data_IF_269339817406
#
_entry.id   IF_269339817406
#
_cell.length_a   1.000
_cell.length_b   1.000
_cell.length_c   1.000
_cell.angle_alpha   90.00
_cell.angle_beta   90.00
_cell.angle_gamma   90.00
#
_symmetry.space_group_name_H-M   'P 1'
#
loop_
_entity.id
_entity.type
_entity.pdbx_description
1 polymer ?
#
# COMPACT_ATOMS: atom_id res chain seq x y z
N UNK A 1 7.38 28.02 -30.22
CA UNK A 1 6.96 26.98 -29.13
C UNK A 1 6.60 25.72 -30.03
N UNK A 2 6.28 25.49 -31.43
CA UNK A 2 6.73 23.97 -32.24
C UNK A 2 8.04 23.52 -32.34
N UNK A 3 9.11 24.50 -32.38
CA UNK A 3 10.38 23.99 -32.35
C UNK A 3 10.98 23.20 -30.96
N UNK A 4 10.65 23.81 -30.04
CA UNK A 4 10.77 23.26 -28.52
C UNK A 4 10.05 22.24 -28.30
N UNK A 5 9.13 21.83 -29.15
CA UNK A 5 8.05 20.82 -28.67
C UNK A 5 8.32 19.49 -29.70
N UNK A 6 8.90 20.31 -30.88
CA UNK A 6 9.70 18.56 -31.57
C UNK A 6 10.90 18.60 -30.93
N UNK A 7 11.94 19.05 -30.43
CA UNK A 7 13.14 18.79 -29.49
C UNK A 7 12.98 18.06 -28.59
N UNK A 8 11.89 17.99 -28.16
CA UNK A 8 11.28 17.37 -26.57
C UNK A 8 10.96 15.58 -26.92
N UNK A 9 10.33 16.13 -27.97
CA UNK A 9 9.74 14.79 -28.79
C UNK A 9 10.54 13.79 -29.41
N UNK A 10 12.03 14.50 -30.07
CA UNK A 10 13.35 13.84 -30.42
C UNK A 10 13.90 13.11 -29.30
N UNK A 11 14.28 13.69 -28.11
CA UNK A 11 14.37 13.60 -26.91
C UNK A 11 13.67 12.54 -26.26
N UNK A 12 12.50 12.21 -26.28
CA UNK A 12 11.62 11.12 -25.82
C UNK A 12 12.19 10.12 -26.59
N UNK A 13 11.71 10.16 -28.16
CA UNK A 13 12.27 8.52 -28.82
C UNK A 13 13.42 8.40 -28.81
N UNK A 14 14.62 8.98 -28.64
CA UNK A 14 15.67 8.59 -28.75
C UNK A 14 16.43 8.02 -27.12
N UNK A 15 15.82 9.01 -26.00
CA UNK A 15 16.58 9.25 -24.94
C UNK A 15 15.81 8.08 -23.52
N UNK A 16 14.65 8.03 -23.87
CA UNK A 16 13.76 7.75 -22.91
C UNK A 16 13.85 5.88 -22.29
N UNK A 17 13.82 5.03 -23.09
CA UNK A 17 13.69 3.92 -22.99
C UNK A 17 15.65 3.18 -22.98
N UNK A 18 16.72 3.93 -23.35
CA UNK A 18 17.98 3.98 -22.77
C UNK A 18 18.08 4.72 -21.71
N UNK A 19 17.61 5.28 -21.40
CA UNK A 19 17.92 5.92 -19.92
C UNK A 19 17.14 4.66 -19.37
N UNK A 20 16.35 4.65 -19.33
CA UNK A 20 14.93 3.48 -18.34
C UNK A 20 16.16 2.49 -18.24
N UNK A 21 16.44 1.71 -19.03
CA UNK A 21 17.79 0.14 -19.20
C UNK A 21 18.88 0.73 -18.61
N UNK A 22 19.56 1.48 -18.68
CA UNK A 22 20.55 1.96 -17.78
C UNK A 22 20.28 2.05 -16.58
N UNK A 23 19.01 3.02 -16.45
CA UNK A 23 18.77 2.92 -14.77
C UNK A 23 18.68 1.37 -14.03
N UNK A 24 17.61 0.78 -15.04
CA UNK A 24 17.35 -0.67 -14.56
C UNK A 24 19.25 -1.30 -14.30
N UNK A 25 19.89 -1.47 -14.79
CA UNK A 25 20.75 -1.89 -15.17
C UNK A 25 22.00 -1.77 -13.71
N UNK A 26 22.14 -0.50 -13.40
CA UNK A 26 22.59 0.36 -12.63
C UNK A 26 21.98 -0.34 -11.53
N UNK A 27 20.82 0.02 -11.12
CA UNK A 27 20.17 -0.40 -9.38
C UNK A 27 19.84 -1.66 -9.68
N UNK A 28 19.75 -2.50 -10.17
CA UNK A 28 19.92 -4.39 -10.50
C UNK A 28 21.04 -4.74 -9.89
N UNK A 29 22.59 -3.89 -10.05
CA UNK A 29 23.49 -4.23 -9.52
C UNK A 29 23.97 -3.69 -8.21
N UNK A 30 23.50 -2.80 -7.83
CA UNK A 30 23.87 -2.45 -6.89
C UNK A 30 23.07 -2.91 -5.45
N UNK A 31 21.82 -3.54 -5.90
CA UNK A 31 20.96 -4.20 -5.06
C UNK A 31 21.57 -5.59 -4.86
N UNK A 32 22.36 -6.51 -5.88
CA UNK A 32 22.87 -7.77 -5.63
C UNK A 32 24.49 -7.58 -5.05
N UNK A 33 24.98 -6.25 -5.13
CA UNK A 33 26.49 -5.65 -4.57
C UNK A 33 26.76 -5.65 -2.89
N UNK A 34 25.05 -5.27 -2.70
CA UNK A 34 24.64 -5.22 -0.66
C UNK A 34 24.79 -6.28 -0.14
N UNK A 35 24.78 -7.61 -1.08
CA UNK A 35 24.75 -8.61 -0.54
C UNK A 35 25.78 -9.22 -0.63
N UNK A 36 26.72 -9.13 -0.90
CA UNK A 36 28.71 -9.54 -1.40
C UNK A 36 29.93 -8.24 -1.39
N UNK A 37 29.56 -8.18 0.09
CA UNK A 37 30.44 -7.00 0.14
C UNK A 37 31.97 -7.25 -0.20
N UNK A 38 32.08 -6.24 -1.33
CA UNK A 38 33.32 -5.72 -2.63
C UNK A 38 33.17 -4.98 -3.36
N UNK A 39 34.20 -3.79 -2.80
CA UNK A 39 34.40 -3.47 -3.91
C UNK A 39 33.50 -2.30 -5.54
N UNK A 40 32.83 -1.41 -5.02
CA UNK A 40 32.90 -0.27 -5.69
C UNK A 40 32.92 1.15 -4.40
N UNK A 41 33.29 2.22 -4.90
CA UNK A 41 33.18 3.35 -4.01
C UNK A 41 31.65 3.54 -4.15
N UNK A 42 30.54 3.26 -2.50
CA UNK A 42 29.15 3.87 -2.89
C UNK A 42 28.82 5.19 -3.36
N UNK A 43 30.05 6.19 -2.76
CA UNK A 43 29.95 7.62 -3.58
C UNK A 43 29.84 7.81 -5.19
N UNK A 44 30.78 7.27 -5.83
CA UNK A 44 30.70 7.11 -7.15
C UNK A 44 29.81 6.47 -8.14
N UNK A 45 29.21 5.49 -7.20
CA UNK A 45 28.00 4.78 -7.71
C UNK A 45 26.55 5.58 -7.97
N UNK A 46 26.61 6.07 -6.20
CA UNK A 46 25.04 7.01 -5.86
C UNK A 46 25.63 8.39 -7.00
N UNK A 47 26.61 9.03 -7.56
CA UNK A 47 26.83 10.05 -7.89
C UNK A 47 26.42 9.86 -9.58
N UNK A 48 26.58 8.50 -10.50
CA UNK A 48 26.35 8.37 -11.64
C UNK A 48 25.09 7.85 -11.76
N UNK A 49 24.43 7.37 -10.81
CA UNK A 49 22.75 7.10 -10.59
C UNK A 49 21.95 7.97 -10.27
N UNK A 50 23.02 9.65 -9.64
CA UNK A 50 21.58 10.86 -9.59
C UNK A 50 21.76 11.25 -10.61
N UNK A 51 22.89 11.52 -11.60
CA UNK A 51 22.98 12.17 -13.05
C UNK A 51 21.93 11.74 -14.18
N UNK A 52 21.89 10.07 -14.07
CA UNK A 52 20.91 9.44 -15.21
C UNK A 52 19.28 9.92 -14.23
N UNK A 53 19.30 9.61 -13.04
CA UNK A 53 17.79 10.15 -12.66
C UNK A 53 17.69 11.52 -12.81
N UNK A 54 18.55 12.25 -12.79
CA UNK A 54 18.46 13.73 -12.88
C UNK A 54 17.81 13.99 -14.70
N UNK A 55 18.59 13.57 -15.48
CA UNK A 55 18.28 13.39 -16.69
C UNK A 55 16.87 12.77 -17.26
N UNK A 56 16.47 11.66 -16.86
CA UNK A 56 15.40 11.20 -17.01
C UNK A 56 14.22 11.42 -16.02
N UNK A 57 14.07 12.03 -14.95
CA UNK A 57 13.13 13.52 -14.45
C UNK A 57 13.07 14.43 -15.27
N UNK A 58 14.13 14.71 -15.78
CA UNK A 58 14.33 16.25 -16.53
C UNK A 58 13.52 16.17 -17.97
N UNK A 59 13.35 15.03 -18.78
CA UNK A 59 12.95 14.56 -19.97
C UNK A 59 11.86 14.61 -19.45
N UNK A 60 11.09 13.75 -18.74
CA UNK A 60 9.36 13.56 -18.24
C UNK A 60 8.87 14.91 -17.54
N UNK A 61 9.66 15.31 -17.39
CA UNK A 61 9.31 16.51 -16.55
C UNK A 61 8.69 17.82 -18.07
N UNK A 62 9.59 17.73 -19.05
CA UNK A 62 9.00 18.43 -20.15
C UNK A 62 8.12 18.16 -21.36
N UNK A 63 7.91 16.48 -21.17
CA UNK A 63 7.26 16.20 -21.43
C UNK A 63 5.46 17.07 -21.26
N UNK A 64 4.41 16.83 -22.48
CA UNK A 64 3.49 17.67 -22.07
C UNK A 64 2.52 16.58 -22.58
N UNK A 65 0.91 16.66 -22.48
CA UNK A 65 -0.24 15.74 -22.98
C UNK A 65 -0.01 14.83 -24.41
N UNK A 66 0.76 16.06 -25.34
CA UNK A 66 0.88 15.55 -27.03
C UNK A 66 2.17 14.84 -26.75
N UNK A 67 3.01 15.27 -26.10
CA UNK A 67 4.55 13.97 -25.80
C UNK A 67 4.06 12.49 -25.45
N UNK A 68 3.31 12.50 -24.31
CA UNK A 68 2.08 11.47 -23.90
C UNK A 68 1.69 10.62 -24.60
N UNK A 69 0.97 11.38 -25.97
CA UNK A 69 0.04 10.75 -26.66
C UNK A 69 0.50 10.29 -27.71
N UNK A 70 1.72 11.06 -28.28
CA UNK A 70 2.88 10.34 -29.20
C UNK A 70 3.72 9.01 -28.74
N UNK A 71 4.39 9.28 -27.59
CA UNK A 71 4.57 8.43 -26.90
C UNK A 71 3.71 6.77 -27.09
N UNK A 72 2.93 6.84 -26.79
CA UNK A 72 1.59 6.18 -26.43
C UNK A 72 1.44 5.27 -28.05
N UNK A 73 1.44 5.94 -28.87
CA UNK A 73 0.93 5.65 -30.47
C UNK A 73 2.54 5.30 -31.17
N UNK A 74 3.73 5.48 -30.77
CA UNK A 74 4.54 4.58 -30.82
C UNK A 74 4.78 3.45 -30.64
N UNK A 75 4.50 2.71 -30.09
CA UNK A 75 4.59 1.54 -29.85
C UNK A 75 3.79 0.33 -30.78
N UNK A 76 5.02 -0.20 -31.60
CA UNK A 76 4.63 -1.12 -32.36
C UNK A 76 3.57 -2.71 -32.16
N UNK A 77 4.01 -2.91 -30.83
CA UNK A 77 3.14 -4.44 -30.46
C UNK A 77 2.81 -3.97 -29.02
N UNK A 78 2.02 -4.61 -28.20
CA UNK A 78 1.04 -4.82 -26.74
C UNK A 78 2.62 -4.95 -26.13
N UNK A 79 3.13 -6.21 -26.28
CA UNK A 79 4.77 -6.62 -25.62
C UNK A 79 5.75 -5.18 -25.35
N UNK A 80 5.92 -4.67 -26.55
CA UNK A 80 6.81 -3.08 -26.18
C UNK A 80 6.26 -2.09 -25.21
N UNK A 81 4.92 -2.14 -25.40
CA UNK A 81 4.02 -1.28 -24.43
C UNK A 81 4.37 -1.92 -23.09
N UNK A 82 3.82 -3.15 -22.46
CA UNK A 82 3.93 -4.27 -21.38
C UNK A 82 5.57 -3.73 -20.86
N UNK A 83 5.92 -3.93 -21.61
CA UNK A 83 7.94 -3.82 -21.30
C UNK A 83 8.16 -2.33 -20.71
N UNK A 84 7.47 -1.67 -21.89
CA UNK A 84 8.11 -0.07 -21.14
C UNK A 84 7.14 0.32 -19.92
N UNK A 85 6.07 -0.29 -20.00
CA UNK A 85 5.29 -0.05 -18.52
C UNK A 85 5.79 -0.76 -17.63
N UNK A 86 6.26 -2.11 -17.91
CA UNK A 86 6.91 -2.23 -16.34
C UNK A 86 8.64 -1.91 -16.00
N UNK A 87 9.48 -1.35 -17.21
CA UNK A 87 10.68 -0.83 -16.84
C UNK A 87 10.43 0.94 -15.85
N UNK A 88 9.32 1.33 -16.64
CA UNK A 88 9.01 2.91 -15.78
C UNK A 88 8.78 2.78 -14.42
N UNK A 89 7.55 1.76 -14.60
CA UNK A 89 7.46 1.72 -13.17
C UNK A 89 8.25 1.29 -12.13
N UNK A 90 8.74 -0.23 -12.30
CA UNK A 90 9.92 -0.74 -11.67
C UNK A 90 11.13 0.59 -11.34
N UNK A 91 11.36 1.62 -12.17
CA UNK A 91 12.20 2.56 -11.91
C UNK A 91 11.87 3.64 -11.12
N UNK A 92 10.53 3.78 -10.78
CA UNK A 92 9.72 5.03 -10.15
C UNK A 92 9.87 4.18 -9.16
N UNK A 93 9.60 2.86 -8.64
CA UNK A 93 9.83 2.24 -7.40
C UNK A 93 10.67 2.21 -6.65
N UNK A 94 12.28 1.97 -7.32
CA UNK A 94 13.37 1.99 -7.00
C UNK A 94 13.61 3.74 -6.87
N UNK A 95 13.44 4.81 -7.26
CA UNK A 95 13.53 6.21 -7.00
C UNK A 95 13.40 6.38 -5.81
N UNK A 96 11.79 5.94 -4.98
CA UNK A 96 11.25 5.54 -3.73
C UNK A 96 12.26 5.07 -2.72
N UNK A 97 12.65 3.92 -2.81
CA UNK A 97 13.59 2.67 -2.47
C UNK A 97 14.79 3.58 -2.06
N UNK A 98 15.88 3.90 -3.16
CA UNK A 98 16.74 3.69 -2.44
C UNK A 98 17.61 4.97 -2.34
N UNK A 99 16.78 5.99 -1.68
CA UNK A 99 17.34 7.20 -1.09
C UNK A 99 18.53 8.03 -2.26
N UNK A 100 17.97 8.27 -3.56
CA UNK A 100 18.56 8.60 -4.22
C UNK A 100 19.47 9.93 -4.64
N UNK A 101 18.45 10.72 -3.73
CA UNK A 101 18.63 12.10 -3.13
C UNK A 101 18.60 12.09 -1.61
N UNK A 102 19.55 12.68 -1.25
CA UNK A 102 20.16 13.08 0.36
C UNK A 102 18.41 13.65 1.02
N UNK A 103 18.85 13.30 2.43
CA UNK A 103 17.08 13.29 3.39
C UNK A 103 16.99 15.18 2.90
N UNK A 104 18.04 15.66 2.82
CA UNK A 104 17.91 17.36 3.04
C UNK A 104 17.13 17.78 2.07
N UNK A 105 17.68 16.84 0.55
CA UNK A 105 17.06 18.04 -0.54
C UNK A 105 15.28 17.54 -1.15
N UNK A 106 14.96 18.29 -0.37
CA UNK A 106 13.82 17.65 -0.28
C UNK A 106 12.90 18.50 -1.21
N UNK A 107 13.04 19.46 -1.74
CA UNK A 107 12.86 20.07 -2.93
C UNK A 107 13.39 18.92 -4.52
N UNK A 108 14.30 17.97 -4.59
CA UNK A 108 14.24 17.06 -4.94
C UNK A 108 13.64 16.03 -5.04
N UNK A 109 13.55 15.14 -4.21
CA UNK A 109 12.48 14.24 -3.44
C UNK A 109 11.30 14.76 -4.07
N UNK A 110 10.46 15.97 -3.40
CA UNK A 110 9.22 16.44 -3.57
C UNK A 110 8.92 17.09 -5.73
N UNK A 111 10.07 17.35 -6.07
CA UNK A 111 9.92 17.29 -7.36
C UNK A 111 9.71 16.04 -8.04
N UNK A 112 10.36 14.61 -7.81
CA UNK A 112 10.88 13.87 -8.10
C UNK A 112 9.13 13.01 -7.90
N UNK A 113 8.59 12.94 -6.47
CA UNK A 113 7.15 12.57 -6.16
C UNK A 113 6.16 13.31 -7.19
N UNK A 114 6.07 14.41 -8.00
CA UNK A 114 5.55 14.83 -8.64
C UNK A 114 5.68 14.33 -10.07
N UNK A 115 6.81 14.46 -10.47
CA UNK A 115 6.94 13.63 -11.46
C UNK A 115 6.46 12.47 -11.78
N UNK A 116 6.77 11.76 -10.63
CA UNK A 116 6.27 10.12 -10.47
C UNK A 116 4.53 10.59 -10.73
N UNK A 117 4.01 10.63 -10.26
CA UNK A 117 2.68 11.20 -10.18
C UNK A 117 2.14 11.42 -11.37
N UNK A 118 2.75 12.51 -11.85
CA UNK A 118 1.85 13.12 -13.14
C UNK A 118 2.35 12.47 -14.33
N UNK A 119 3.46 11.38 -14.71
CA UNK A 119 3.97 10.60 -15.68
C UNK A 119 2.92 9.52 -15.33
N UNK A 120 2.71 8.35 -13.88
CA UNK A 120 1.55 7.63 -13.49
C UNK A 120 0.55 7.70 -14.21
N UNK A 121 -0.31 9.05 -14.12
CA UNK A 121 -1.46 9.78 -14.45
C UNK A 121 -1.55 9.38 -16.35
N UNK A 122 -1.02 9.85 -16.65
CA UNK A 122 -0.35 10.00 -18.14
C UNK A 122 -0.24 8.27 -18.63
N UNK A 123 -0.10 7.33 -18.07
CA UNK A 123 0.14 6.36 -18.54
C UNK A 123 -1.25 5.58 -17.76
N UNK A 124 -1.66 6.15 -17.29
CA UNK A 124 -3.15 4.91 -16.67
C UNK A 124 -3.82 4.45 -17.78
N UNK A 125 -4.15 5.40 -18.40
CA UNK A 125 -5.53 5.21 -19.39
C UNK A 125 -4.34 4.20 -20.43
N UNK A 126 -3.70 4.01 -21.07
CA UNK A 126 -2.56 3.20 -21.48
C UNK A 126 -2.69 1.91 -21.06
N UNK A 127 -2.64 1.91 -19.81
CA UNK A 127 -2.53 0.84 -19.09
C UNK A 127 -3.67 0.16 -19.24
N UNK A 128 -5.20 0.85 -18.79
CA UNK A 128 -6.17 0.38 -18.54
C UNK A 128 -6.72 -0.27 -20.33
N UNK A 129 -6.42 0.64 -20.82
CA UNK A 129 -6.79 0.16 -22.11
C UNK A 129 -6.49 -0.96 -22.87
N UNK A 130 -5.74 -1.14 -23.11
CA UNK A 130 -4.48 -2.13 -23.28
C UNK A 130 -4.67 -3.68 -22.45
N UNK A 131 -4.50 -3.51 -21.37
CA UNK A 131 -4.56 -4.64 -20.28
C UNK A 131 -5.55 -4.96 -19.40
N UNK A 132 -6.64 -5.25 -19.89
CA UNK A 132 -8.06 -5.36 -19.00
C UNK A 132 -8.41 -6.09 -19.50
N UNK A 133 -9.19 -6.18 -20.56
CA UNK A 133 -10.23 -6.40 -21.08
C UNK A 133 -9.80 -7.86 -21.79
N UNK A 134 -9.71 -8.36 -23.09
CA UNK A 134 -9.40 -9.40 -24.13
C UNK A 134 -7.92 -10.26 -23.59
N UNK A 135 -7.19 -9.69 -23.68
CA UNK A 135 -5.76 -9.68 -22.65
C UNK A 135 -5.75 -9.33 -21.51
N UNK A 136 -6.00 -9.56 -20.39
CA UNK A 136 -5.51 -8.93 -18.92
C UNK A 136 -4.10 -9.57 -18.43
N UNK A 137 -3.24 -8.22 -18.27
CA UNK A 137 -1.85 -8.16 -17.90
C UNK A 137 -1.63 -7.73 -16.28
N UNK A 138 -1.89 -9.42 -15.37
CA UNK A 138 -2.08 -9.30 -13.99
C UNK A 138 -0.44 -8.70 -13.54
N UNK A 139 0.70 -8.58 -14.00
CA UNK A 139 2.36 -8.30 -13.84
C UNK A 139 1.94 -6.68 -13.87
N UNK A 140 1.86 -6.40 -15.13
CA UNK A 140 1.37 -4.99 -15.38
C UNK A 140 0.28 -4.11 -14.44
N UNK A 141 -0.40 -4.73 -14.21
CA UNK A 141 -1.34 -4.29 -12.86
C UNK A 141 -0.84 -4.16 -11.53
N UNK A 142 -0.14 -5.27 -11.19
CA UNK A 142 0.17 -5.58 -10.32
C UNK A 142 1.17 -4.42 -9.84
N UNK A 143 2.25 -4.31 -10.76
CA UNK A 143 3.28 -3.25 -10.97
C UNK A 143 2.94 -1.86 -10.83
N UNK A 144 1.52 -1.44 -11.18
CA UNK A 144 1.20 -0.32 -11.02
C UNK A 144 0.77 -0.20 -9.29
N UNK A 145 -0.38 -1.03 -8.67
CA UNK A 145 -0.97 -0.94 -7.70
C UNK A 145 0.59 -0.65 -6.64
N UNK A 146 1.41 -2.22 -6.69
CA UNK A 146 2.70 -2.03 -6.15
C UNK A 146 3.26 -0.46 -6.03
N UNK A 147 3.35 0.05 -7.12
CA UNK A 147 3.71 1.78 -7.13
C UNK A 147 2.91 2.61 -6.17
N UNK A 148 1.95 2.15 -6.33
CA UNK A 148 0.79 3.52 -5.81
C UNK A 148 1.04 3.20 -4.22
N UNK A 149 0.84 2.28 -4.21
CA UNK A 149 0.72 1.56 -2.47
C UNK A 149 2.54 1.94 -2.27
N UNK A 150 3.26 1.95 -2.78
CA UNK A 150 4.66 2.31 -2.43
C UNK A 150 4.84 4.06 -2.27
N UNK A 151 4.10 4.64 -3.46
CA UNK A 151 4.29 6.15 -3.49
C UNK A 151 3.90 7.04 -2.21
N UNK A 152 2.10 6.57 -1.80
CA UNK A 152 1.68 6.91 -0.91
C UNK A 152 2.13 6.91 0.38
N UNK A 153 2.72 5.58 0.71
CA UNK A 153 3.51 5.35 2.13
C UNK A 153 5.08 6.03 2.52
N UNK A 154 5.33 6.60 0.93
CA UNK A 154 7.23 7.04 1.62
C UNK A 154 7.06 8.00 2.04
N UNK A 155 7.93 7.98 3.28
CA UNK A 155 8.71 8.79 3.92
C UNK A 155 8.46 10.04 3.86
N UNK A 156 8.96 10.72 2.41
CA UNK A 156 9.25 12.36 2.06
C UNK A 156 7.47 12.90 1.92
N UNK A 157 6.51 11.88 2.00
CA UNK A 157 5.61 12.84 1.70
C UNK A 157 4.41 12.46 2.74
N UNK A 158 4.95 11.94 3.86
CA UNK A 158 4.46 12.23 5.32
C UNK A 158 4.63 13.65 6.15
N UNK A 159 3.76 14.33 5.30
CA UNK A 159 3.74 15.78 5.76
C UNK A 159 3.56 16.16 7.03
N UNK A 160 2.66 15.33 8.10
CA UNK A 160 2.96 15.53 9.43
C UNK A 160 4.08 15.35 10.32
N UNK A 161 5.11 14.83 9.78
CA UNK A 161 6.45 14.91 10.25
C UNK A 161 7.17 16.53 9.97
N UNK A 162 6.67 16.90 9.01
CA UNK A 162 7.34 18.12 8.32
C UNK A 162 7.10 19.73 9.50
N UNK A 163 7.83 20.33 9.57
CA UNK A 163 7.55 22.15 10.32
C UNK A 163 6.43 22.24 9.52
N UNK A 164 5.17 23.33 10.16
CA UNK A 164 4.25 23.26 10.33
C UNK A 164 4.51 24.72 8.76
N UNK A 165 5.33 25.29 8.70
CA UNK A 165 5.77 26.41 7.40
C UNK A 165 5.83 25.30 6.18
N UNK A 166 7.29 24.37 6.57
CA UNK A 166 7.55 23.42 5.20
C UNK A 166 6.50 22.85 5.06
N UNK A 167 5.13 22.13 5.45
CA UNK A 167 3.88 21.69 5.21
C UNK A 167 3.25 23.12 4.61
N UNK A 168 3.14 24.11 4.60
CA UNK A 168 2.06 25.04 4.29
C UNK A 168 2.64 25.17 2.63
N UNK A 169 4.08 24.77 2.36
CA UNK A 169 4.82 25.59 1.32
C UNK A 169 4.34 24.50 0.45
N UNK A 170 4.60 23.09 1.21
CA UNK A 170 4.43 21.86 -0.01
C UNK A 170 2.95 22.01 -0.52
N UNK A 171 2.24 22.13 0.35
CA UNK A 171 0.41 21.58 0.29
C UNK A 171 0.02 23.42 -0.94
N UNK A 172 0.60 24.23 -0.86
CA UNK A 172 0.41 25.64 -1.72
C UNK A 172 0.93 25.31 -3.22
N UNK A 173 1.66 24.70 -3.17
CA UNK A 173 2.78 24.12 -4.69
C UNK A 173 2.20 22.78 -5.14
N UNK A 174 2.13 22.01 -4.32
CA UNK A 174 1.74 20.50 -5.20
C UNK A 174 0.59 19.82 -4.74
N UNK A 175 -0.33 20.56 -3.45
CA UNK A 175 -1.44 19.99 -2.89
C UNK A 175 -1.26 18.83 -2.07
N UNK A 176 -2.00 18.23 -1.53
CA UNK A 176 -1.21 16.33 -0.66
C UNK A 176 -1.56 15.77 -2.51
N UNK A 177 0.08 15.46 -2.07
CA UNK A 177 0.06 14.03 -3.44
C UNK A 177 -0.09 13.11 -3.21
N UNK A 178 -0.31 12.65 -1.57
CA UNK A 178 -1.12 11.22 -1.32
C UNK A 178 -2.23 10.71 -1.72
N UNK A 179 -3.26 12.29 -1.61
CA UNK A 179 -4.45 12.05 -1.81
C UNK A 179 -4.96 11.98 -3.40
N UNK A 180 -3.54 13.11 -4.11
CA UNK A 180 -3.85 12.66 -5.65
C UNK A 180 -3.83 11.17 -6.06
N UNK A 181 -3.00 10.80 -5.50
CA UNK A 181 -1.96 9.38 -5.95
C UNK A 181 -3.11 7.76 -5.47
N UNK A 182 -3.86 8.16 -4.37
CA UNK A 182 -5.13 7.34 -3.74
C UNK A 182 -6.51 7.86 -4.59
N UNK A 183 -6.75 8.82 -5.52
CA UNK A 183 -7.60 8.53 -6.03
C UNK A 183 -7.46 8.05 -7.43
N UNK A 184 -6.18 8.12 -8.07
CA UNK A 184 -5.83 7.52 -8.96
C UNK A 184 -5.54 5.69 -8.43
N UNK A 185 -5.07 5.42 -7.47
CA UNK A 185 -5.38 4.26 -7.66
C UNK A 185 -6.53 3.56 -7.08
N UNK A 186 -8.21 4.66 -6.90
CA UNK A 186 -9.26 4.23 -6.80
C UNK A 186 -9.91 3.74 -8.29
N UNK A 187 -9.47 4.68 -9.00
CA UNK A 187 -9.98 4.93 -10.48
C UNK A 187 -9.51 3.64 -11.06
N UNK A 188 -8.08 3.12 -11.00
CA UNK A 188 -7.77 1.95 -11.40
C UNK A 188 -8.23 1.17 -10.66
N UNK A 189 -8.20 0.80 -9.67
CA UNK A 189 -9.06 -0.15 -9.22
C UNK A 189 -10.52 -0.57 -9.39
N UNK A 190 -11.28 0.92 -9.67
CA UNK A 190 -12.51 0.46 -9.93
C UNK A 190 -12.51 0.07 -11.73
N UNK A 191 -11.35 0.14 -12.79
CA UNK A 191 -11.32 -0.04 -13.89
C UNK A 191 -10.96 -1.86 -14.15
N UNK A 192 -10.62 -2.67 -13.22
CA UNK A 192 -10.32 -3.72 -13.26
C UNK A 192 -11.46 -4.94 -13.16
N UNK A 193 -12.62 -4.30 -13.21
CA UNK A 193 -14.05 -5.29 -13.59
C UNK A 193 -14.32 -6.62 -12.72
N UNK A 194 -14.39 -7.29 -13.36
CA UNK A 194 -13.87 -8.90 -12.92
C UNK A 194 -12.45 -9.59 -11.92
N UNK A 195 -11.71 -8.82 -12.69
CA UNK A 195 -10.04 -9.39 -12.74
C UNK A 195 -9.77 -9.10 -11.14
N UNK A 196 -10.66 -7.90 -10.81
CA UNK A 196 -10.15 -7.67 -8.99
C UNK A 196 -10.11 -8.90 -8.46
N UNK A 197 -10.73 -10.00 -8.45
CA UNK A 197 -10.59 -11.69 -8.13
C UNK A 197 -9.27 -11.71 -7.56
N UNK A 198 -8.48 -11.54 -8.55
CA UNK A 198 -7.19 -12.09 -8.51
C UNK A 198 -6.10 -10.86 -7.67
N UNK A 199 -6.58 -9.89 -7.22
CA UNK A 199 -5.51 -8.53 -6.64
C UNK A 199 -6.17 -8.85 -5.02
N UNK A 200 -7.22 -9.29 -4.67
CA UNK A 200 -7.67 -9.11 -3.35
C UNK A 200 -6.99 -10.11 -2.30
N UNK A 201 -6.15 -11.28 -2.85
CA UNK A 201 -5.58 -11.82 -1.72
C UNK A 201 -4.45 -11.44 -1.39
N UNK A 202 -3.34 -10.87 -2.15
CA UNK A 202 -2.15 -9.81 -2.07
C UNK A 202 -2.64 -8.61 -1.91
N UNK A 203 -3.62 -7.63 -2.40
CA UNK A 203 -3.51 -6.23 -1.81
C UNK A 203 -4.78 -5.61 -0.69
N UNK A 204 -5.09 -6.58 0.66
CA UNK A 204 -5.32 -6.67 1.56
C UNK A 204 -4.68 -5.63 2.29
N UNK A 205 -3.43 -6.66 2.80
CA UNK A 205 -2.31 -5.68 3.46
C UNK A 205 -1.92 -4.64 3.34
N UNK A 206 -1.79 -4.30 1.48
CA UNK A 206 -0.77 -3.25 1.38
C UNK A 206 -1.80 -2.08 1.20
N UNK A 207 -2.97 -2.51 1.23
CA UNK A 207 -4.19 -0.93 1.19
C UNK A 207 -4.35 -0.84 2.57
N UNK A 208 -4.57 -1.66 3.19
CA UNK A 208 -4.40 -1.63 5.15
C UNK A 208 -3.27 -0.63 5.40
N UNK A 209 -1.87 -0.55 5.22
CA UNK A 209 -1.01 -0.13 4.56
C UNK A 209 -1.34 1.53 4.27
N UNK A 210 -1.90 1.74 3.28
CA UNK A 210 -1.92 2.56 2.80
C UNK A 210 -3.22 3.66 3.81
N UNK A 211 -4.01 2.73 4.43
CA UNK A 211 -5.34 3.68 5.41
C UNK A 211 -4.80 3.84 6.79
N UNK A 212 -3.45 3.44 6.98
CA UNK A 212 -2.78 3.86 8.17
C UNK A 212 -1.76 5.43 8.55
N UNK A 213 -1.74 6.18 6.78
CA UNK A 213 -1.18 7.19 6.55
C UNK A 213 -2.16 7.94 7.65
N UNK A 214 -2.19 9.55 8.19
CA UNK A 214 -2.98 10.33 9.19
C UNK A 214 -3.16 11.29 8.16
N UNK A 215 -4.08 10.66 6.94
CA UNK A 215 -4.95 12.14 6.13
C UNK A 215 -6.06 11.76 5.92
N UNK A 216 -7.13 12.43 6.61
CA UNK A 216 -8.50 11.44 6.62
C UNK A 216 -9.03 11.35 5.16
N UNK A 217 -8.96 12.40 3.86
CA UNK A 217 -9.43 12.05 2.71
C UNK A 217 -8.82 10.71 1.96
N UNK A 218 -7.40 10.26 2.56
CA UNK A 218 -6.96 9.48 1.96
C UNK A 218 -7.85 7.77 2.49
N UNK A 219 -8.13 8.08 3.97
CA UNK A 219 -8.64 7.11 4.48
C UNK A 219 -9.67 6.85 4.20
N UNK A 220 -10.97 7.78 3.86
CA UNK A 220 -12.11 8.31 3.04
C UNK A 220 -12.03 7.67 1.76
N UNK A 221 -11.12 7.16 0.86
CA UNK A 221 -11.19 6.72 -0.54
C UNK A 221 -10.88 5.66 -0.69
N UNK A 222 -10.07 4.92 0.30
CA UNK A 222 -9.86 3.78 0.78
C UNK A 222 -11.32 2.73 1.19
N UNK A 223 -11.81 3.32 1.81
CA UNK A 223 -13.23 2.62 2.47
C UNK A 223 -14.20 1.84 1.73
N UNK A 224 -14.66 2.47 0.72
CA UNK A 224 -15.24 1.87 -0.54
C UNK A 224 -14.22 0.71 -1.35
N UNK A 225 -12.90 1.22 -1.46
CA UNK A 225 -12.20 -0.08 -1.95
C UNK A 225 -12.12 -1.67 -0.90
N UNK A 226 -12.06 -1.64 0.13
CA UNK A 226 -12.41 -3.18 1.02
C UNK A 226 -14.02 -3.12 1.05
N UNK A 227 -14.81 -2.52 0.65
CA UNK A 227 -16.63 -2.58 0.74
C UNK A 227 -16.44 -3.58 -0.47
N UNK A 228 -15.64 -2.80 -1.78
CA UNK A 228 -15.89 -3.79 -2.96
C UNK A 228 -15.21 -5.06 -3.09
N UNK A 229 -13.59 -5.32 -2.49
CA UNK A 229 -13.20 -6.47 -1.93
C UNK A 229 -14.32 -7.41 -1.32
N UNK A 230 -15.09 -7.31 -0.53
CA UNK A 230 -15.95 -8.19 0.06
C UNK A 230 -16.99 -8.55 -1.24
N UNK A 231 -17.74 -7.38 -1.65
CA UNK A 231 -18.74 -8.01 -2.62
C UNK A 231 -18.52 -8.77 -3.91
N UNK A 232 -17.13 -8.48 -4.26
CA UNK A 232 -16.32 -9.05 -5.59
C UNK A 232 -15.93 -10.81 -4.76
N UNK A 233 -15.38 -10.95 -3.95
CA UNK A 233 -15.22 -12.32 -3.20
C UNK A 233 -17.03 -13.10 -2.77
N UNK A 234 -17.59 -12.08 -1.86
CA UNK A 234 -19.30 -12.41 -2.01
C UNK A 234 -19.80 -13.28 -3.61
N UNK A 235 -20.13 -12.21 -3.95
CA UNK A 235 -20.58 -12.66 -5.52
C UNK A 235 -19.65 -14.00 -5.94
N UNK A 236 -18.19 -14.58 -6.03
CA UNK A 236 -18.09 -15.39 -6.71
C UNK A 236 -18.41 -16.52 -5.36
N UNK A 237 -17.74 -16.46 -4.25
CA UNK A 237 -17.82 -17.61 -3.42
C UNK A 237 -19.22 -17.80 -2.16
N UNK A 238 -20.13 -17.01 -2.71
CA UNK A 238 -21.16 -16.91 -1.60
C UNK A 238 -20.89 -16.50 -0.29
N UNK A 239 -19.61 -16.02 0.01
CA UNK A 239 -19.09 -15.27 1.33
C UNK A 239 -17.58 -14.94 1.12
N UNK A 240 -17.50 -14.12 2.31
CA UNK A 240 -16.25 -13.37 2.09
C UNK A 240 -15.27 -13.03 3.46
N UNK A 241 -15.45 -14.86 3.36
CA UNK A 241 -14.20 -15.09 4.69
C UNK A 241 -13.15 -15.15 4.24
N UNK A 242 -12.66 -15.38 3.12
CA UNK A 242 -10.85 -15.12 3.16
C UNK A 242 -10.75 -13.36 3.11
N UNK A 243 -11.36 -12.81 2.47
CA UNK A 243 -11.05 -11.35 2.85
C UNK A 243 -11.15 -10.65 4.22
N UNK A 244 -12.32 -11.43 5.02
CA UNK A 244 -12.60 -11.15 6.49
C UNK A 244 -11.26 -11.88 7.21
N UNK A 245 -10.88 -13.39 7.02
CA UNK A 245 -9.75 -13.52 7.89
C UNK A 245 -8.32 -13.17 7.48
N UNK A 246 -8.00 -12.55 6.06
CA UNK A 246 -6.70 -11.66 5.41
C UNK A 246 -6.85 -10.01 6.35
N UNK A 247 -7.58 -9.45 6.45
CA UNK A 247 -7.81 -8.28 6.94
C UNK A 247 -7.45 -8.42 8.18
N UNK A 248 -8.34 -9.47 9.14
CA UNK A 248 -7.84 -9.24 10.44
C UNK A 248 -6.52 -10.08 11.06
N UNK A 249 -6.10 -10.98 9.75
CA UNK A 249 -4.85 -10.96 10.37
C UNK A 249 -3.27 -10.13 10.08
N UNK A 250 -3.94 -9.16 9.02
CA UNK A 250 -3.33 -7.86 8.63
C UNK A 250 -3.43 -7.23 9.53
N UNK A 251 -4.58 -6.74 10.38
CA UNK A 251 -4.65 -5.73 11.31
C UNK A 251 -4.05 -6.21 12.37
N UNK A 252 -3.87 -7.23 13.04
CA UNK A 252 -3.08 -7.65 14.13
C UNK A 252 -1.70 -7.15 13.99
N UNK A 253 -1.23 -7.69 13.00
CA UNK A 253 0.19 -7.70 12.55
C UNK A 253 0.67 -6.04 12.50
N UNK A 254 -0.34 -5.33 11.69
CA UNK A 254 0.14 -4.07 11.77
C UNK A 254 0.15 -2.78 12.65
N UNK A 255 -0.53 -3.71 13.91
CA UNK A 255 -0.97 -2.74 15.44
C UNK A 255 -0.08 -3.96 16.37
N UNK A 256 0.58 -5.08 15.74
CA UNK A 256 1.69 -5.20 16.86
C UNK A 256 2.95 -4.68 16.29
N UNK A 257 3.39 -4.24 14.83
CA UNK A 257 4.36 -3.74 14.78
C UNK A 257 4.31 -2.21 15.21
N UNK A 258 2.91 -1.42 16.17
CA UNK A 258 2.86 -0.29 16.41
C UNK A 258 2.44 0.30 15.99
N UNK A 259 2.06 0.02 14.53
CA UNK A 259 0.79 1.35 13.73
C UNK A 259 -0.23 1.68 14.29
N UNK A 260 -1.29 2.00 14.00
CA UNK A 260 -2.48 2.77 14.22
C UNK A 260 -2.89 3.99 15.22
N UNK A 261 -3.74 4.23 14.80
CA UNK A 261 -4.11 5.53 16.19
C UNK A 261 -5.60 5.02 16.40
N UNK A 262 -6.54 6.19 17.39
CA UNK A 262 -8.09 5.79 17.60
C UNK A 262 -8.76 6.29 16.49
N UNK A 263 -7.86 7.61 15.73
CA UNK A 263 -8.92 7.69 13.97
C UNK A 263 -8.40 6.93 13.07
N UNK A 264 -7.87 6.36 13.28
CA UNK A 264 -7.28 4.82 12.48
C UNK A 264 -8.91 3.63 12.49
N UNK A 265 -8.92 3.50 14.09
CA UNK A 265 -10.26 2.65 14.13
C UNK A 265 -11.28 3.30 14.36
N UNK A 266 -11.80 4.60 14.13
CA UNK A 266 -12.63 5.45 13.77
C UNK A 266 -13.01 5.16 12.11
N UNK A 267 -12.12 4.98 11.49
CA UNK A 267 -12.24 4.40 10.14
C UNK A 267 -13.33 3.73 9.98
N UNK A 268 -13.15 2.29 10.40
CA UNK A 268 -13.60 1.54 10.24
C UNK A 268 -14.92 1.38 10.50
N UNK A 269 -15.35 2.06 11.78
CA UNK A 269 -16.68 2.50 12.21
C UNK A 269 -17.39 3.24 10.72
N UNK A 270 -16.55 3.94 9.79
CA UNK A 270 -17.35 4.86 8.35
C UNK A 270 -17.62 3.77 7.69
N UNK A 271 -16.70 2.58 7.68
CA UNK A 271 -17.45 1.12 6.69
C UNK A 271 -18.80 0.61 7.26
N UNK A 272 -19.22 0.63 8.51
CA UNK A 272 -20.70 0.67 8.46
C UNK A 272 -21.88 1.52 7.61
N UNK A 273 -21.38 2.79 7.59
CA UNK A 273 -21.65 3.64 6.93
C UNK A 273 -22.16 3.47 5.32
N UNK A 274 -21.44 2.81 4.97
CA UNK A 274 -21.56 2.50 3.51
C UNK A 274 -22.51 1.00 3.25
N UNK A 275 -22.36 0.22 4.42
CA UNK A 275 -24.14 -0.45 4.85
C UNK A 275 -25.08 -0.10 5.14
N UNK A 276 -25.11 1.40 5.49
CA UNK A 276 -26.26 2.51 5.74
C UNK A 276 -27.20 2.18 4.29
N UNK A 277 -28.27 3.18 4.73
CA UNK A 277 -29.61 3.45 4.04
C UNK A 277 -29.36 4.53 2.75
N UNK A 278 -28.12 4.48 2.18
CA UNK A 278 -27.97 5.86 1.03
C UNK A 278 -29.40 6.24 0.23
N UNK A 279 -30.23 7.20 -0.18
CA UNK A 279 -31.11 7.09 -1.07
C UNK A 279 -30.94 6.79 -2.18
N UNK A 280 -30.00 6.70 -2.98
CA UNK A 280 -29.33 6.89 -4.36
C UNK A 280 -28.78 5.54 -4.32
N UNK A 281 -28.75 4.53 -3.70
CA UNK A 281 -28.28 3.54 -3.25
C UNK A 281 -29.09 2.01 -3.26
N UNK A 282 -30.52 2.64 -2.46
CA UNK A 282 -31.47 2.09 -1.88
C UNK A 282 -31.65 0.68 -2.85
N UNK A 283 -32.12 1.24 -4.39
CA UNK A 283 -32.06 0.00 -5.10
C UNK A 283 -30.90 -0.82 -5.36
N UNK A 284 -30.00 -0.47 -5.04
CA UNK A 284 -28.59 -1.52 -5.28
C UNK A 284 -28.67 -2.45 -3.67
N UNK A 285 -28.77 -1.76 -3.18
CA UNK A 285 -28.20 -2.14 -1.19
C UNK A 285 -29.09 -2.85 -0.82
N UNK A 286 -30.78 -2.89 -1.34
CA UNK A 286 -31.69 -3.70 -1.24
C UNK A 286 -31.62 -5.23 -1.20
N UNK A 287 -30.95 -5.24 -2.47
CA UNK A 287 -30.59 -6.48 -3.18
C UNK A 287 -29.90 -7.62 -2.13
N UNK A 288 -28.72 -6.82 -1.44
CA UNK A 288 -27.20 -7.41 -0.93
C UNK A 288 -28.17 -8.37 0.21
N UNK A 289 -27.60 -9.69 0.13
CA UNK A 289 -28.24 -10.97 1.06
C UNK A 289 -27.17 -10.94 1.72
N UNK A 290 -26.29 -10.41 2.00
CA UNK A 290 -24.92 -10.25 2.73
C UNK A 290 -24.64 -9.01 3.57
N UNK A 291 -25.88 -7.60 3.55
CA UNK A 291 -25.73 -6.87 4.59
C UNK A 291 -25.19 -7.19 6.07
N UNK A 292 -26.26 -7.75 6.35
CA UNK A 292 -26.44 -8.33 8.27
C UNK A 292 -24.60 -8.87 8.51
N UNK A 293 -24.36 -9.75 7.65
CA UNK A 293 -23.06 -10.05 7.49
C UNK A 293 -21.90 -8.91 7.93
N UNK A 294 -21.97 -8.73 6.51
CA UNK A 294 -20.98 -6.89 6.24
C UNK A 294 -21.09 -6.51 7.87
N UNK A 295 -22.21 -5.75 8.32
CA UNK A 295 -22.23 -4.53 9.45
C UNK A 295 -21.53 -5.94 10.96
N UNK A 296 -22.12 -7.09 10.83
CA UNK A 296 -21.62 -7.89 12.01
C UNK A 296 -19.86 -7.91 11.92
N UNK A 297 -19.03 -8.05 10.61
CA UNK A 297 -18.01 -7.77 10.17
C UNK A 297 -17.35 -6.81 11.00
N UNK A 298 -17.35 -5.75 10.36
CA UNK A 298 -16.79 -4.32 10.09
C UNK A 298 -17.34 -3.59 11.52
N UNK A 299 -17.86 -4.62 12.70
CA UNK A 299 -18.34 -4.10 14.06
C UNK A 299 -17.18 -5.05 14.99
N UNK A 300 -16.99 -6.55 14.54
CA UNK A 300 -16.16 -7.37 15.01
C UNK A 300 -14.53 -6.49 14.74
N UNK A 301 -14.43 -5.77 13.57
CA UNK A 301 -12.76 -5.37 12.90
C UNK A 301 -12.63 -4.27 14.11
N UNK A 302 -14.06 -3.37 13.77
CA UNK A 302 -13.86 -2.23 15.02
C UNK A 302 -13.16 -2.88 16.70
N UNK A 303 -14.23 -3.80 16.91
CA UNK A 303 -13.74 -4.10 18.54
C UNK A 303 -12.65 -4.98 18.34
N UNK A 304 -12.16 -5.34 17.32
CA UNK A 304 -10.65 -5.89 17.51
C UNK A 304 -9.21 -4.64 17.53
N UNK A 305 -9.71 -3.76 16.62
CA UNK A 305 -9.37 -2.64 16.85
C UNK A 305 -8.70 -1.89 18.04
N UNK A 306 -10.38 -1.72 18.82
CA UNK A 306 -10.33 -1.02 20.37
C UNK A 306 -9.37 -2.12 20.81
N UNK A 307 -9.40 -3.59 21.04
CA UNK A 307 -8.90 -4.48 22.13
C UNK A 307 -7.06 -4.48 21.89
N UNK A 308 -6.42 -4.22 20.48
CA UNK A 308 -5.61 -4.41 20.08
C UNK A 308 -4.83 -3.14 20.06
N UNK A 309 -5.56 -1.98 20.37
CA UNK A 309 -4.86 -0.41 20.79
C UNK A 309 -4.78 -0.15 21.87
N UNK A 310 -5.39 -1.18 22.85
CA UNK A 310 -5.65 -0.89 24.28
C UNK A 310 -4.39 -1.76 24.70
N UNK A 311 -4.12 -2.71 24.48
CA UNK A 311 -3.40 -3.84 24.30
C UNK A 311 -1.92 -3.49 24.61
N UNK A 312 -1.69 -2.83 23.23
CA UNK A 312 -0.49 -1.89 23.12
C UNK A 312 -0.01 -0.86 23.86
N UNK A 313 -1.34 -0.27 24.20
CA UNK A 313 -1.27 1.05 25.11
C UNK A 313 -1.08 0.49 26.60
N UNK A 314 -0.99 -0.68 27.48
CA UNK A 314 -1.11 -1.02 28.62
C UNK A 314 0.20 -1.60 28.58
N UNK A 315 0.84 -2.45 27.07
CA UNK A 315 1.77 -2.86 27.28
C UNK A 315 3.35 -1.87 26.89
N UNK A 316 3.12 -0.80 26.42
CA UNK A 316 3.90 0.07 26.41
C UNK A 316 3.71 1.08 27.80
N UNK A 317 2.93 1.34 28.46
CA UNK A 317 2.42 2.10 29.62
C UNK A 317 3.82 1.53 31.08
N UNK A 318 3.92 2.15 31.85
CA UNK A 318 4.32 2.12 33.27
C UNK A 318 3.39 1.14 34.07
N UNK A 319 2.11 0.60 33.54
CA UNK A 319 1.42 -0.13 33.52
C UNK A 319 1.64 -1.18 34.91
N UNK A 320 0.42 -1.50 36.23
CA UNK A 320 1.04 -2.87 36.87
C UNK A 320 0.87 -3.55 36.31
N UNK A 321 1.47 -4.62 36.41
CA UNK A 321 1.56 -6.15 35.46
C UNK A 321 0.33 -6.58 35.81
N UNK A 322 -0.39 -7.04 36.82
CA UNK A 322 -1.79 -7.03 36.95
C UNK A 322 -2.56 -6.71 35.63
N UNK A 323 -2.48 -5.26 35.23
CA UNK A 323 -3.13 -4.93 33.96
C UNK A 323 -2.80 -5.32 32.91
N UNK A 324 -1.41 -5.46 32.79
CA UNK A 324 -0.84 -6.17 31.61
C UNK A 324 -1.57 -7.31 31.21
N UNK A 325 -1.42 -8.55 32.24
CA UNK A 325 -1.96 -10.16 32.06
C UNK A 325 -3.79 -9.48 31.93
N UNK A 326 -4.52 -8.84 32.28
CA UNK A 326 -5.92 -8.75 32.32
C UNK A 326 -5.82 -7.55 30.63
N UNK A 327 -4.91 -7.31 29.94
CA UNK A 327 -5.02 -7.02 28.57
C UNK A 327 -4.51 -8.06 27.50
N UNK A 328 -3.98 -9.11 28.39
CA UNK A 328 -3.40 -10.20 27.62
C UNK A 328 -4.71 -11.04 27.60
N UNK A 329 -4.98 -11.19 28.90
CA UNK A 329 -6.85 -12.02 29.00
C UNK A 329 -7.98 -11.85 28.11
N UNK A 330 -8.01 -10.41 28.37
CA UNK A 330 -9.17 -10.05 27.59
C UNK A 330 -9.07 -10.21 25.85
N UNK A 331 -7.47 -10.05 25.32
CA UNK A 331 -7.27 -9.82 24.09
C UNK A 331 -7.48 -11.41 23.79
N UNK A 332 -7.17 -12.64 24.13
CA UNK A 332 -6.90 -13.42 24.45
C UNK A 332 -8.67 -14.27 23.96
N UNK A 333 -9.62 -13.51 24.85
CA UNK A 333 -10.95 -13.93 25.69
C UNK A 333 -11.40 -13.62 24.05
N UNK A 334 -11.23 -12.18 23.24
CA UNK A 334 -11.64 -11.96 22.42
C UNK A 334 -11.21 -12.59 20.99
N UNK A 335 -10.61 -13.18 21.09
CA UNK A 335 -10.20 -14.26 19.75
C UNK A 335 -10.47 -15.40 19.98
N UNK A 336 -11.13 -16.33 21.47
CA UNK A 336 -11.53 -17.05 21.52
C UNK A 336 -13.04 -16.87 21.12
N UNK A 337 -13.73 -15.91 21.65
CA UNK A 337 -15.30 -16.10 21.84
C UNK A 337 -15.71 -15.35 20.45
N UNK A 338 -14.87 -14.40 19.70
CA UNK A 338 -15.91 -13.74 18.57
C UNK A 338 -15.37 -14.23 17.24
N UNK A 339 -13.69 -14.42 17.27
CA UNK A 339 -13.33 -14.55 15.83
C UNK A 339 -12.88 -16.27 16.01
N UNK A 340 -13.07 -16.83 16.71
CA UNK A 340 -13.24 -18.67 16.95
C UNK A 340 -12.20 -19.23 15.84
N UNK A 341 -10.78 -18.12 16.38
CA UNK A 341 -9.32 -18.92 15.45
C UNK A 341 -8.82 -19.72 16.64
N UNK A 342 -9.07 -20.88 16.98
CA UNK A 342 -7.78 -21.68 17.76
C UNK A 342 -6.61 -21.98 16.99
N UNK A 343 -6.63 -21.71 15.81
CA UNK A 343 -5.68 -22.30 14.96
C UNK A 343 -4.40 -21.25 14.73
N UNK A 344 -4.83 -20.06 15.05
CA UNK A 344 -3.76 -18.77 14.98
C UNK A 344 -3.07 -19.30 16.45
N UNK A 345 -3.49 -19.33 17.62
CA UNK A 345 -2.83 -19.36 18.71
C UNK A 345 -2.11 -20.83 18.62
N UNK A 346 -2.43 -22.01 17.71
CA UNK A 346 -1.29 -22.67 17.60
C UNK A 346 -0.48 -22.67 16.86
N UNK A 347 -0.73 -21.91 15.43
CA UNK A 347 0.16 -21.62 14.16
C UNK A 347 1.24 -20.65 14.52
N UNK A 348 1.37 -19.63 15.29
CA UNK A 348 2.42 -18.96 16.16
C UNK A 348 3.15 -19.56 16.83
N UNK A 349 4.28 -20.31 16.42
CA UNK A 349 5.11 -20.92 17.43
C UNK A 349 5.69 -19.93 18.71
N UNK A 350 5.98 -20.37 19.80
CA UNK A 350 5.97 -20.00 21.01
C UNK A 350 6.96 -18.55 21.19
N UNK A 351 7.69 -18.52 20.04
CA UNK A 351 8.28 -17.04 19.94
C UNK A 351 8.23 -15.70 19.75
N UNK A 352 6.67 -15.81 19.15
CA UNK A 352 6.41 -14.53 18.67
C UNK A 352 5.44 -13.84 19.72
N UNK A 353 4.60 -14.66 20.52
CA UNK A 353 4.10 -14.35 21.61
C UNK A 353 5.34 -13.34 22.65
N UNK A 354 5.20 -12.08 23.19
CA UNK A 354 6.04 -11.78 23.89
C UNK A 354 6.00 -12.60 24.90
N UNK A 355 7.70 -13.32 25.72
CA UNK A 355 7.98 -14.02 26.42
C UNK A 355 7.06 -13.94 27.93
N UNK A 356 6.07 -13.22 28.12
CA UNK A 356 5.53 -13.35 29.16
C UNK A 356 4.37 -14.49 29.62
N UNK A 357 3.63 -15.07 28.37
CA UNK A 357 2.79 -15.78 28.14
C UNK A 357 3.36 -17.05 28.55
N UNK A 358 4.74 -17.27 28.57
CA UNK A 358 5.19 -18.88 28.43
C UNK A 358 5.15 -19.34 30.04
N UNK A 359 5.54 -18.53 30.95
CA UNK A 359 5.09 -18.57 32.74
C UNK A 359 3.76 -18.47 33.18
N UNK A 360 2.57 -18.54 32.55
CA UNK A 360 1.31 -18.47 33.38
C UNK A 360 0.55 -19.71 33.51
N UNK A 361 1.30 -20.60 32.72
CA UNK A 361 -0.01 -22.17 32.52
C UNK A 361 0.57 -22.26 34.47
N UNK A 362 -0.64 -22.70 34.88
CA UNK A 362 -0.73 -23.50 35.84
C UNK A 362 -0.27 -24.82 35.77
N UNK A 363 0.74 -25.25 36.66
CA UNK A 363 1.58 -26.54 36.77
C UNK A 363 0.64 -27.81 36.96
N UNK A 364 0.15 -28.84 36.61
CA UNK A 364 -1.16 -29.53 37.18
C UNK A 364 -0.29 -30.42 37.62
N UNK A 365 -1.16 -30.51 38.64
CA UNK A 365 -1.03 -30.88 40.44
C UNK A 365 -0.36 -32.68 40.46
N UNK A 366 -0.90 -33.11 39.37
CA UNK A 366 -1.07 -34.70 39.15
C UNK A 366 0.42 -35.53 38.66
N UNK A 367 1.37 -34.68 38.53
CA UNK A 367 2.47 -35.44 37.54
C UNK A 367 3.80 -35.68 38.88
N UNK A 368 3.10 -36.41 39.81
CA UNK A 368 3.92 -37.08 40.79
C UNK A 368 3.62 -38.46 41.23
N UNK A 369 4.21 -39.62 40.26
CA UNK A 369 4.89 -40.60 40.38
C UNK A 369 4.88 -41.48 39.75
N UNK A 370 5.94 -42.15 39.74
CA UNK A 370 7.05 -43.29 38.87
C UNK A 370 8.55 -42.57 38.67
N UNK A 371 8.90 -42.84 39.52
CA UNK A 371 10.68 -43.14 39.56
C UNK A 371 10.90 -44.05 40.85
N UNK A 372 10.52 -44.99 40.68
CA UNK A 372 12.08 -45.96 41.42
C UNK A 372 11.99 -47.20 40.63
#
# INVERSE_FOLDING_TARGET
>A
DTSVQEEVEMMVESLLDVLLQTLLSIMSKSQSQEAVRGQRCPQCTAEITGEYVSCLLSLLRQMTDIHFQHLMENFQSKEELKEFLLKILCVFRNLMKLSIFPRDWNIMRLLTSNIILTTAQYLSPALHKNFTEAEFDFKVWNSYFSLAVLYINQPSLQLENLSPAKRKKVLDKYGDMRVMMTYELFSMWQNLGENKIHFIPGMIGPFLGVTLVPQVEVRNIMIPIFHDMMDWEQRKNGNFKQVEAELIDKLDSLVSEGKGDENYRELFGLLTQLFGPYPSLLEKIEQETWRETGISFVTSVTRLMERLLDYRDCMKGDETENKKIGCTVNLLNFYKSEINKEEMLAGKGCWEIPQAIACSTPMDPEAHFLQS
#
